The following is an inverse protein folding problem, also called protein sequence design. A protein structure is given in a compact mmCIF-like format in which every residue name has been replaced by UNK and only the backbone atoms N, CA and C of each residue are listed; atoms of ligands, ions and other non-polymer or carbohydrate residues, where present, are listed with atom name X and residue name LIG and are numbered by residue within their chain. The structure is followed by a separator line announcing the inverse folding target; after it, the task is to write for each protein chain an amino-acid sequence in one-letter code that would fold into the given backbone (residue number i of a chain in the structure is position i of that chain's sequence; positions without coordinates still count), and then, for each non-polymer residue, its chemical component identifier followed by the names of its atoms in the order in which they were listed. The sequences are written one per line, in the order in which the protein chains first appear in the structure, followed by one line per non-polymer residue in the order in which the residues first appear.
data_IF_729490028462
#
_entry.id   IF_729490028462
#
_cell.length_a   1.000
_cell.length_b   1.000
_cell.length_c   1.000
_cell.angle_alpha   90.00
_cell.angle_beta   90.00
_cell.angle_gamma   90.00
#
_symmetry.space_group_name_H-M   'P 1'
#
loop_
_entity.id
_entity.type
_entity.pdbx_description
1 polymer ?
#
# COMPACT_ATOMS: atom_id res chain seq x y z
N UNK A 1 16.97 -6.50 -32.05
CA UNK A 1 17.29 -5.27 -33.20
C UNK A 1 15.50 -4.85 -33.39
N UNK A 2 14.52 -5.92 -33.47
CA UNK A 2 12.61 -5.85 -33.19
C UNK A 2 12.52 -5.60 -31.90
N UNK A 3 13.11 -5.83 -31.02
CA UNK A 3 13.25 -6.07 -29.05
C UNK A 3 13.22 -4.31 -28.44
N UNK A 4 13.73 -3.80 -28.96
CA UNK A 4 14.03 -2.03 -28.52
C UNK A 4 13.36 -1.27 -29.31
N UNK A 5 12.38 -1.30 -30.41
CA UNK A 5 11.20 -0.41 -30.93
C UNK A 5 10.00 -0.85 -29.34
N UNK A 6 9.92 -2.32 -29.08
CA UNK A 6 8.80 -1.76 -28.66
C UNK A 6 8.92 -1.72 -26.69
N UNK A 7 10.00 -1.33 -26.35
CA UNK A 7 11.15 -1.42 -25.84
C UNK A 7 10.82 0.09 -25.10
N UNK A 8 11.04 0.95 -26.55
CA UNK A 8 10.78 2.35 -26.52
C UNK A 8 9.24 2.69 -26.54
N UNK A 9 8.50 2.27 -26.84
CA UNK A 9 7.18 2.40 -26.77
C UNK A 9 6.39 2.00 -25.60
N UNK A 10 6.52 1.24 -24.95
CA UNK A 10 6.54 0.80 -23.61
C UNK A 10 7.19 1.66 -22.79
N UNK A 11 8.11 2.02 -22.79
CA UNK A 11 9.07 2.97 -21.92
C UNK A 11 8.13 4.58 -21.88
N UNK A 12 7.36 4.82 -23.25
CA UNK A 12 6.55 5.83 -23.65
C UNK A 12 5.19 5.61 -22.64
N UNK A 13 4.79 4.05 -22.64
CA UNK A 13 3.56 3.58 -22.02
C UNK A 13 3.87 3.96 -20.48
N UNK A 14 5.14 3.43 -20.40
CA UNK A 14 5.85 3.32 -18.57
C UNK A 14 5.41 4.63 -17.84
N UNK A 15 6.01 5.68 -18.45
CA UNK A 15 5.74 7.35 -18.59
C UNK A 15 4.42 7.47 -17.99
N UNK A 16 3.76 7.40 -18.89
CA UNK A 16 1.91 7.65 -19.28
C UNK A 16 0.96 6.84 -18.16
N UNK A 17 1.60 6.01 -18.03
CA UNK A 17 0.97 5.39 -16.46
C UNK A 17 1.26 5.53 -15.40
N UNK A 18 2.63 5.59 -15.28
CA UNK A 18 3.37 6.36 -14.01
C UNK A 18 3.04 8.02 -14.06
N UNK A 19 2.64 8.07 -15.17
CA UNK A 19 1.89 9.61 -14.76
C UNK A 19 0.35 9.42 -14.39
N UNK A 20 -0.13 8.82 -14.92
CA UNK A 20 -1.69 8.59 -14.67
C UNK A 20 -1.85 7.89 -13.20
N UNK A 21 -1.18 7.37 -12.04
CA UNK A 21 -1.24 6.49 -11.37
C UNK A 21 -0.68 6.95 -9.96
N UNK A 22 0.51 7.80 -10.61
CA UNK A 22 1.67 8.56 -9.24
C UNK A 22 0.77 9.82 -9.21
N UNK A 23 -0.30 10.49 -10.11
CA UNK A 23 -1.19 11.76 -9.88
C UNK A 23 -2.10 11.56 -8.53
N UNK A 24 -1.81 10.45 -8.13
CA UNK A 24 -3.33 10.08 -7.38
C UNK A 24 -2.72 9.30 -6.10
N UNK A 25 -1.67 9.42 -5.80
CA UNK A 25 -1.45 8.91 -3.81
C UNK A 25 -0.51 9.49 -3.38
N UNK A 26 -0.88 10.14 -2.89
CA UNK A 26 -0.04 10.94 -0.72
C UNK A 26 0.31 11.94 -0.77
N UNK A 27 0.18 12.29 -2.00
CA UNK A 27 0.86 13.90 -1.86
C UNK A 27 -0.02 15.08 -2.37
N UNK A 28 -1.00 14.41 -1.72
CA UNK A 28 -2.76 15.47 -1.81
C UNK A 28 -2.83 17.09 -1.49
N UNK A 29 -2.21 17.10 0.07
CA UNK A 29 -2.11 18.06 0.52
C UNK A 29 -1.11 19.68 0.74
N UNK A 30 0.02 18.60 -0.16
CA UNK A 30 0.79 19.79 -0.37
C UNK A 30 0.62 20.83 -1.59
N UNK A 31 -0.58 20.03 -2.21
CA UNK A 31 -1.22 20.97 -3.66
C UNK A 31 -2.49 21.21 -3.85
N UNK A 32 -3.17 21.38 -2.96
CA UNK A 32 -5.03 21.55 -2.24
C UNK A 32 -5.21 20.64 -3.86
N UNK A 33 -5.60 19.39 -3.52
CA UNK A 33 -6.56 18.86 -4.88
C UNK A 33 -7.23 17.69 -3.76
N UNK A 34 -8.56 18.10 -4.15
CA UNK A 34 -9.77 17.76 -3.14
C UNK A 34 -9.54 15.74 -3.14
N UNK A 35 -8.93 14.80 -2.73
CA UNK A 35 -9.25 13.69 -2.66
C UNK A 35 -10.43 12.94 -2.57
N UNK A 36 -11.37 12.42 -3.77
CA UNK A 36 -12.27 11.47 -3.86
C UNK A 36 -12.56 10.21 -2.68
N UNK A 37 -12.98 10.37 -1.66
CA UNK A 37 -13.02 9.15 -0.82
C UNK A 37 -13.86 8.07 -1.71
N UNK A 38 -12.91 7.54 -2.35
CA UNK A 38 -14.12 6.26 -3.25
C UNK A 38 -13.16 5.06 -2.24
N UNK A 39 -13.94 4.49 -1.76
CA UNK A 39 -14.07 3.28 -1.03
C UNK A 39 -13.73 2.18 -1.76
N UNK A 40 -12.64 1.25 -1.76
CA UNK A 40 -12.67 -0.09 -2.47
C UNK A 40 -12.50 -1.13 -2.03
N UNK A 41 -13.48 -2.19 -2.42
CA UNK A 41 -13.20 -3.64 -1.18
C UNK A 41 -11.81 -4.37 -1.33
N UNK A 42 -11.47 -4.78 -0.56
CA UNK A 42 -10.09 -5.16 -0.62
C UNK A 42 -9.72 -6.37 -2.04
N UNK A 43 -11.34 -7.22 -2.16
CA UNK A 43 -10.75 -7.96 -3.19
C UNK A 43 -11.03 -7.22 -4.38
N UNK A 44 -11.45 -6.42 -4.53
CA UNK A 44 -10.90 -5.53 -5.99
C UNK A 44 -9.96 -5.07 -5.92
N UNK A 45 -9.05 -4.54 -4.58
CA UNK A 45 -7.75 -3.99 -4.61
C UNK A 45 -7.12 -5.05 -4.83
N UNK A 46 -6.94 -6.32 -4.24
CA UNK A 46 -6.80 -6.93 -4.52
C UNK A 46 -6.19 -7.91 -5.51
N UNK A 47 -7.22 -7.79 -6.98
CA UNK A 47 -7.24 -8.09 -8.30
C UNK A 47 -6.46 -7.30 -8.84
N UNK A 48 -6.63 -5.88 -8.80
CA UNK A 48 -5.97 -5.12 -9.71
C UNK A 48 -4.50 -5.01 -9.20
N UNK A 49 -3.75 -5.78 -8.01
CA UNK A 49 -2.85 -5.45 -7.25
C UNK A 49 -2.44 -6.98 -8.05
N UNK A 50 -2.89 -8.05 -8.09
CA UNK A 50 -2.60 -8.99 -8.97
C UNK A 50 -2.40 -8.87 -10.73
N UNK A 51 -3.45 -8.34 -11.27
CA UNK A 51 -2.71 -7.79 -12.68
C UNK A 51 -1.72 -6.82 -12.66
N UNK A 52 -1.16 -6.29 -11.87
CA UNK A 52 0.11 -5.14 -11.95
C UNK A 52 1.20 -5.61 -11.25
N UNK A 53 1.53 -6.86 -10.76
CA UNK A 53 2.43 -7.74 -10.26
C UNK A 53 2.59 -8.68 -11.76
N UNK A 54 1.56 -9.19 -12.40
CA UNK A 54 1.56 -10.21 -13.52
C UNK A 54 2.35 -9.71 -14.83
N UNK A 55 1.50 -8.14 -15.05
CA UNK A 55 2.61 -7.29 -15.68
C UNK A 55 4.19 -7.22 -15.38
N UNK A 56 4.53 -6.57 -14.15
CA UNK A 56 5.82 -6.63 -13.86
C UNK A 56 6.57 -7.66 -13.85
N UNK A 57 6.21 -9.01 -13.51
CA UNK A 57 6.94 -10.25 -14.16
C UNK A 57 6.72 -10.63 -15.51
N UNK A 58 6.19 -10.28 -16.03
CA UNK A 58 6.27 -10.19 -17.89
C UNK A 58 7.66 -9.65 -18.59
N UNK A 59 7.27 -8.01 -17.66
CA UNK A 59 8.50 -7.26 -18.37
C UNK A 59 9.78 -7.66 -17.79
N UNK A 60 9.96 -8.24 -16.27
CA UNK A 60 10.88 -8.47 -16.16
C UNK A 60 11.74 -7.48 -15.10
N UNK A 61 10.57 -6.42 -14.68
CA UNK A 61 11.11 -5.31 -14.48
C UNK A 61 11.84 -5.36 -12.77
N UNK A 62 13.03 -5.12 -12.67
CA UNK A 62 13.64 -5.11 -11.16
C UNK A 62 13.07 -4.35 -9.74
N UNK A 63 12.20 -3.59 -10.68
CA UNK A 63 11.62 -2.29 -9.29
C UNK A 63 10.02 -2.56 -9.26
N UNK A 64 9.67 -2.42 -7.74
CA UNK A 64 8.34 -3.22 -7.67
C UNK A 64 6.81 -1.72 -7.93
N UNK A 65 6.12 -2.79 -8.48
CA UNK A 65 5.12 -1.55 -8.89
C UNK A 65 4.32 -0.96 -8.12
N UNK A 66 3.72 0.07 -8.64
CA UNK A 66 3.50 1.32 -7.60
C UNK A 66 2.34 0.33 -6.53
N UNK A 67 1.36 -0.71 -6.80
CA UNK A 67 0.64 -1.67 -6.49
C UNK A 67 0.86 -2.76 -5.98
N UNK A 68 0.48 -3.98 -5.06
CA UNK A 68 1.39 -5.05 -5.21
C UNK A 68 0.45 -5.75 -4.06
N UNK A 69 0.26 -7.01 -4.32
CA UNK A 69 -0.53 -7.64 -3.41
C UNK A 69 0.02 -6.98 -1.70
N UNK A 70 0.96 -7.26 -1.72
CA UNK A 70 1.74 -7.18 0.18
C UNK A 70 1.20 -5.80 0.53
N UNK A 71 1.50 -4.95 -0.31
CA UNK A 71 0.98 -3.48 -0.09
C UNK A 71 -0.52 -3.61 0.68
N UNK A 72 -1.19 -4.41 -0.59
CA UNK A 72 -2.56 -4.27 -0.37
C UNK A 72 -3.34 -4.91 0.78
N UNK A 73 -2.05 -6.25 1.45
CA UNK A 73 -2.55 -6.97 2.47
C UNK A 73 -2.13 -5.95 3.99
N UNK A 74 -1.10 -5.41 3.68
CA UNK A 74 -0.94 -4.57 5.28
C UNK A 74 -1.81 -3.49 5.12
N UNK A 75 -1.90 -2.61 4.27
CA UNK A 75 -2.74 -1.53 4.47
C UNK A 75 -4.47 -1.67 4.44
N UNK A 76 -4.84 -3.13 4.05
CA UNK A 76 -6.25 -3.66 3.86
C UNK A 76 -6.98 -4.35 5.99
N UNK A 77 -5.92 -4.55 6.54
CA UNK A 77 -5.97 -5.32 7.28
C UNK A 77 -6.06 -4.90 8.46
N UNK A 78 -6.64 -4.74 9.91
CA UNK A 78 -6.51 -4.61 10.79
C UNK A 78 -5.74 -5.40 11.50
N UNK A 79 -4.73 -4.86 12.09
CA UNK A 79 -3.77 -5.68 12.64
C UNK A 79 -3.49 -5.45 14.66
N UNK A 80 -4.38 -6.46 15.00
CA UNK A 80 -4.20 -6.40 16.40
C UNK A 80 -3.84 -7.59 17.28
N UNK A 81 -2.39 -6.73 17.52
CA UNK A 81 -1.50 -7.84 18.64
C UNK A 81 -1.69 -8.24 19.91
N UNK A 82 -1.89 -9.17 20.36
CA UNK A 82 -2.20 -9.86 21.21
C UNK A 82 -0.57 -9.96 22.10
N UNK A 83 -1.17 -9.64 23.29
CA UNK A 83 0.07 -9.10 24.67
C UNK A 83 0.81 -10.12 25.48
N UNK A 84 -0.23 -11.17 25.72
CA UNK A 84 -0.36 -12.15 26.43
C UNK A 84 0.82 -12.82 26.87
N UNK A 85 1.58 -13.32 25.40
CA UNK A 85 2.74 -14.26 25.13
C UNK A 85 4.39 -13.20 26.01
N UNK A 86 3.71 -12.19 25.71
CA UNK A 86 4.79 -10.97 26.23
C UNK A 86 4.92 -10.71 27.80
N UNK A 87 3.66 -11.16 27.94
CA UNK A 87 3.60 -10.69 29.81
C UNK A 87 3.87 -11.87 30.46
N UNK A 88 3.67 -13.08 29.77
CA UNK A 88 4.10 -14.35 30.21
C UNK A 88 5.13 -14.90 30.22
N UNK A 89 6.16 -14.79 28.79
CA UNK A 89 7.63 -14.91 28.76
C UNK A 89 8.77 -13.72 28.88
N UNK A 90 8.43 -12.50 29.00
CA UNK A 90 9.16 -11.92 28.89
C UNK A 90 8.99 -10.85 29.98
N UNK A 91 8.10 -11.33 31.14
CA UNK A 91 7.61 -9.67 32.00
C UNK A 91 7.20 -8.52 32.04
N UNK A 92 6.80 -8.82 30.27
CA UNK A 92 6.59 -7.07 29.83
C UNK A 92 5.07 -7.29 30.63
N UNK A 93 5.13 -5.88 31.28
CA UNK A 93 4.73 -5.04 32.20
C UNK A 93 3.52 -3.84 31.03
N UNK A 94 2.62 -3.37 31.00
CA UNK A 94 2.51 -2.35 30.09
C UNK A 94 2.22 -1.37 31.47
N UNK A 95 3.22 -0.25 30.78
CA UNK A 95 3.20 1.34 31.68
C UNK A 95 1.80 2.13 31.75
N UNK A 96 0.65 1.56 30.77
CA UNK A 96 -0.15 2.36 30.45
C UNK A 96 -1.68 1.28 30.17
N UNK A 97 -2.80 1.54 31.50
CA UNK A 97 -3.64 0.10 30.81
C UNK A 97 -4.73 1.06 29.99
N UNK A 98 -5.03 -0.03 29.09
CA UNK A 98 -6.22 0.48 27.88
C UNK A 98 -7.05 1.09 28.49
N UNK A 99 -7.49 1.27 29.78
CA UNK A 99 -8.58 2.28 29.35
C UNK A 99 -7.71 3.69 29.95
N UNK A 100 -7.03 3.94 30.78
CA UNK A 100 -6.14 4.92 30.98
C UNK A 100 -5.53 5.54 29.64
N UNK A 101 -5.44 5.28 28.70
CA UNK A 101 -4.73 5.47 27.32
C UNK A 101 -6.35 5.85 26.77
N UNK A 102 -7.53 5.41 26.85
CA UNK A 102 -9.07 5.84 26.08
C UNK A 102 -9.05 7.39 27.15
N UNK A 103 -8.55 7.46 28.34
CA UNK A 103 -9.15 8.16 29.10
C UNK A 103 -8.01 10.16 28.67
N UNK A 104 -6.58 9.24 28.53
CA UNK A 104 -6.08 10.35 27.94
C UNK A 104 -6.24 11.03 26.14
N UNK A 105 -6.88 10.46 25.49
CA UNK A 105 -7.27 10.60 24.24
C UNK A 105 -8.12 11.34 24.14
N UNK A 106 -9.34 11.30 25.49
CA UNK A 106 -10.60 12.00 25.10
C UNK A 106 -10.17 13.56 25.89
N UNK A 107 -9.65 14.14 26.14
CA UNK A 107 -8.83 15.43 26.15
C UNK A 107 -7.99 15.88 25.24
#
# INVERSE_FOLDING_TARGET
RRTECAFFHFLRFKIKLYCLLSKRTVFGEAYNITIPEKTVSLAMAKRVASVMEFVWKIFGLKEHPPLYKGLVNIMGIEFTTNDNKAKKELGYKPFVTIKQGFDLMRK
#
